data_IF_944803230504
#
_entry.id   IF_944803230504
#
_cell.length_a   1.000
_cell.length_b   1.000
_cell.length_c   1.000
_cell.angle_alpha   90.00
_cell.angle_beta   90.00
_cell.angle_gamma   90.00
#
_symmetry.space_group_name_H-M   'P 1'
#
loop_
_entity.id
_entity.type
_entity.pdbx_description
1 polymer ?
#
# COMPACT_ATOMS: atom_id res chain seq x y z
N UNK A 1 -4.41 8.44 0.28
CA UNK A 1 -3.18 7.64 -0.70
C UNK A 1 -3.75 6.62 -1.12
N UNK A 2 -3.04 5.88 -2.45
CA UNK A 2 -3.41 4.89 -2.85
C UNK A 2 -2.88 3.60 -2.00
N UNK A 3 -2.05 3.48 -1.00
CA UNK A 3 -1.98 2.56 0.29
C UNK A 3 -3.06 2.14 0.59
N UNK A 4 -4.52 3.11 1.05
CA UNK A 4 -5.61 2.94 1.57
C UNK A 4 -6.64 2.22 1.35
N UNK A 5 -6.36 1.69 -0.19
CA UNK A 5 -7.55 0.97 -1.20
C UNK A 5 -7.06 -0.78 -0.76
N UNK A 6 -6.26 -1.11 0.10
CA UNK A 6 -6.05 -2.63 0.22
C UNK A 6 -6.33 -3.35 1.00
N UNK A 7 -6.89 -2.65 2.14
CA UNK A 7 -7.83 -3.61 3.26
C UNK A 7 -9.05 -4.17 2.60
N UNK A 8 -9.27 -4.73 1.51
CA UNK A 8 -10.35 -5.51 1.09
C UNK A 8 -10.27 -6.14 0.25
N UNK A 9 -9.99 -7.83 0.66
CA UNK A 9 -9.61 -8.98 0.09
C UNK A 9 -10.15 -9.45 -1.40
N UNK A 10 -10.41 -8.53 -1.59
CA UNK A 10 -10.85 -8.07 -3.78
C UNK A 10 -10.46 -6.88 -3.80
N UNK A 11 -9.89 -6.54 -4.71
CA UNK A 11 -9.99 -5.20 -5.17
C UNK A 11 -10.87 -5.52 -6.50
N UNK A 12 -12.04 -5.41 -6.49
CA UNK A 12 -13.14 -4.76 -7.12
C UNK A 12 -12.78 -3.62 -7.96
N UNK A 13 -13.46 -3.31 -9.14
CA UNK A 13 -13.84 -2.72 -9.85
C UNK A 13 -13.77 -0.95 -9.04
N UNK A 14 -15.19 -1.36 -8.15
CA UNK A 14 -15.19 -0.19 -7.59
C UNK A 14 -14.83 0.64 -6.71
N UNK A 15 -13.60 -0.21 -6.45
CA UNK A 15 -12.83 0.20 -4.95
C UNK A 15 -12.16 1.42 -5.71
N UNK A 16 -12.12 1.92 -7.20
CA UNK A 16 -10.54 2.92 -7.25
C UNK A 16 -11.59 4.39 -7.27
N UNK A 17 -13.45 3.90 -6.86
CA UNK A 17 -14.23 5.46 -6.52
C UNK A 17 -14.46 5.51 -5.19
N UNK A 18 -13.59 7.07 -4.60
CA UNK A 18 -14.26 7.52 -4.03
C UNK A 18 -14.80 7.29 -2.28
N UNK A 19 -13.48 6.59 -1.50
CA UNK A 19 -13.96 6.43 -0.28
C UNK A 19 -12.66 6.47 0.64
N UNK A 20 -11.45 6.92 -0.12
CA UNK A 20 -10.04 7.07 0.69
C UNK A 20 -9.54 8.30 0.60
N UNK A 21 -10.09 9.67 0.06
CA UNK A 21 -8.92 10.87 -0.17
C UNK A 21 -8.22 10.60 -1.76
N UNK A 22 -8.34 9.74 -2.47
CA UNK A 22 -7.95 9.89 -3.66
C UNK A 22 -7.97 10.90 -4.21
N UNK A 23 -6.92 11.60 -4.73
CA UNK A 23 -6.49 12.65 -6.30
C UNK A 23 -7.20 11.88 -7.47
N UNK A 24 -7.53 13.18 -8.08
CA UNK A 24 -7.75 12.21 -9.77
C UNK A 24 -6.55 11.48 -10.63
N UNK A 25 -5.56 11.94 -10.55
CA UNK A 25 -4.70 11.92 -10.80
C UNK A 25 -4.47 9.92 -10.64
N UNK A 26 -4.65 9.71 -8.75
CA UNK A 26 -4.19 8.27 -8.09
C UNK A 26 -5.83 7.58 -8.86
N UNK A 27 -7.17 8.09 -9.26
CA UNK A 27 -7.96 7.51 -9.11
C UNK A 27 -7.53 6.60 -10.75
N UNK A 28 -7.16 7.29 -11.60
CA UNK A 28 -6.60 7.68 -13.00
C UNK A 28 -5.87 6.18 -12.89
N UNK A 29 -4.95 6.46 -12.67
CA UNK A 29 -3.51 5.22 -11.94
C UNK A 29 -4.58 3.79 -11.54
N UNK A 30 -5.21 4.14 -10.75
CA UNK A 30 -5.84 2.54 -10.32
C UNK A 30 -7.02 2.41 -11.44
N UNK A 31 -8.14 2.68 -12.19
CA UNK A 31 -8.88 2.38 -13.10
C UNK A 31 -7.77 1.87 -14.27
N UNK A 32 -6.43 2.55 -14.87
CA UNK A 32 -6.09 2.29 -15.73
C UNK A 32 -4.80 0.26 -15.22
N UNK A 33 -4.43 0.57 -14.15
CA UNK A 33 -3.78 -0.29 -14.03
C UNK A 33 -4.70 -1.37 -13.02
N UNK A 34 -5.72 -1.82 -13.13
CA UNK A 34 -6.41 -2.81 -12.31
C UNK A 34 -5.59 -4.35 -11.85
N UNK A 35 -4.64 -4.54 -13.07
CA UNK A 35 -3.95 -5.92 -12.95
C UNK A 35 -2.64 -6.00 -12.14
N UNK A 36 -2.19 -4.78 -11.50
CA UNK A 36 -1.44 -4.47 -10.56
C UNK A 36 -1.89 -4.23 -9.61
N UNK A 37 -2.80 -3.68 -9.04
CA UNK A 37 -3.38 -3.19 -7.60
C UNK A 37 -3.41 -4.20 -6.83
N UNK A 38 -3.37 -5.86 -6.87
CA UNK A 38 -3.63 -6.69 -6.16
C UNK A 38 -2.04 -6.84 -5.36
N UNK A 39 -0.73 -6.53 -6.16
CA UNK A 39 0.38 -6.82 -5.91
C UNK A 39 0.78 -5.52 -4.95
N UNK A 40 0.38 -4.30 -5.31
CA UNK A 40 0.45 -2.82 -4.66
C UNK A 40 -0.07 -3.27 -3.22
N UNK A 41 -1.45 -4.19 -3.26
CA UNK A 41 -2.16 -4.55 -1.71
C UNK A 41 -1.14 -5.23 -1.16
N UNK A 42 -0.91 -5.89 -1.72
CA UNK A 42 0.04 -7.42 -1.08
C UNK A 42 1.69 -6.77 -0.20
N UNK A 43 1.84 -6.32 -1.39
CA UNK A 43 3.43 -5.28 -0.79
C UNK A 43 2.90 -4.08 0.62
N UNK A 44 1.72 -3.23 0.34
CA UNK A 44 1.83 -2.36 1.29
C UNK A 44 1.07 -3.54 2.47
N UNK A 45 0.45 -4.40 2.43
CA UNK A 45 0.44 -5.32 3.72
C UNK A 45 1.61 -5.97 4.56
N UNK A 46 2.57 -6.18 3.77
CA UNK A 46 3.51 -6.87 3.80
C UNK A 46 4.51 -5.78 4.75
N UNK A 47 4.47 -4.65 3.95
CA UNK A 47 5.25 -3.18 4.72
C UNK A 47 4.20 -3.15 6.28
N UNK A 48 2.90 -3.47 5.98
CA UNK A 48 2.47 -2.91 7.64
C UNK A 48 2.18 -4.03 8.58
N UNK A 49 2.82 -5.65 8.16
CA UNK A 49 3.35 -6.60 8.85
C UNK A 49 4.58 -6.26 9.43
N UNK A 50 5.83 -6.30 8.92
CA UNK A 50 7.03 -5.50 9.04
C UNK A 50 7.50 -4.28 9.98
N UNK A 51 6.41 -3.39 9.90
CA UNK A 51 6.28 -2.34 10.65
C UNK A 51 5.72 -2.87 11.70
N UNK A 52 4.69 -3.18 12.33
CA UNK A 52 4.28 -3.58 13.73
C UNK A 52 5.07 -4.52 13.99
N UNK A 53 6.12 -5.78 13.41
CA UNK A 53 6.94 -6.28 13.98
C UNK A 53 8.79 -5.54 14.39
N UNK A 54 8.63 -4.46 13.48
CA UNK A 54 9.68 -3.91 14.23
C UNK A 54 9.71 -2.93 15.33
N UNK A 55 8.60 -1.89 15.22
CA UNK A 55 7.85 -0.93 16.77
C UNK A 55 6.95 -2.28 17.63
N UNK A 56 6.91 -3.57 17.59
CA UNK A 56 6.24 -4.30 18.38
C UNK A 56 6.68 -3.81 20.03
N UNK A 57 7.71 -3.14 20.57
CA UNK A 57 7.65 -2.69 21.78
C UNK A 57 8.28 -1.35 21.90
N UNK A 58 7.76 -0.70 20.97
CA UNK A 58 7.67 1.09 21.42
C UNK A 58 6.56 1.60 21.45
N UNK A 59 6.63 2.88 22.26
CA UNK A 59 5.38 3.46 22.22
C UNK A 59 4.26 3.38 21.15
N UNK A 60 5.05 3.90 19.93
CA UNK A 60 4.45 3.56 18.44
C UNK A 60 4.56 2.48 18.53
N UNK A 61 3.74 1.44 17.92
CA UNK A 61 3.54 0.06 17.69
C UNK A 61 3.17 0.10 16.51
N UNK A 62 2.92 0.77 15.54
CA UNK A 62 2.28 0.71 14.15
C UNK A 62 1.30 -0.06 14.00
N UNK A 63 0.14 -0.10 14.76
CA UNK A 63 -1.27 -0.60 14.92
C UNK A 63 -2.05 0.36 14.42
N UNK A 64 -1.80 1.73 14.46
CA UNK A 64 -3.06 2.38 13.94
C UNK A 64 -3.22 2.31 12.27
N UNK A 65 -2.91 1.42 11.78
CA UNK A 65 -3.46 0.87 10.22
C UNK A 65 -4.75 0.03 10.15
N UNK A 66 -5.07 -0.41 11.55
CA UNK A 66 -6.70 -1.07 11.14
C UNK A 66 -7.70 -0.21 11.07
N UNK A 67 -7.49 0.98 11.65
CA UNK A 67 -8.73 1.91 11.19
C UNK A 67 -8.48 2.92 9.73
N UNK A 68 -8.85 2.50 8.78
CA UNK A 68 -8.81 2.89 6.95
C UNK A 68 -8.66 4.21 7.10
N UNK A 69 -9.41 5.23 8.25
CA UNK A 69 -9.31 6.67 8.08
C UNK A 69 -7.98 7.45 8.81
N UNK A 70 -7.53 6.41 9.43
CA UNK A 70 -5.62 7.13 10.38
C UNK A 70 -5.09 7.12 9.83
N UNK A 71 -4.99 6.07 8.90
CA UNK A 71 -3.94 5.87 7.83
C UNK A 71 -3.65 7.19 7.30
N UNK A 72 -4.55 7.79 6.28
CA UNK A 72 -4.47 9.01 5.40
C UNK A 72 -4.08 10.18 6.59
N UNK A 73 -4.41 10.13 7.67
CA UNK A 73 -3.99 10.95 8.66
C UNK A 73 -2.43 10.98 9.67
N UNK A 74 -2.21 9.62 9.01
CA UNK A 74 -0.33 9.70 9.94
C UNK A 74 0.46 9.77 8.81
N UNK A 75 -0.02 9.88 7.52
CA UNK A 75 0.65 9.63 6.48
C UNK A 75 1.05 11.46 5.91
N UNK A 76 -0.26 12.14 6.17
CA UNK A 76 -0.05 13.43 6.67
C UNK A 76 0.72 14.27 7.71
N UNK A 77 0.97 13.20 8.62
CA UNK A 77 0.96 14.30 9.84
C UNK A 77 2.71 14.79 10.33
N UNK A 78 3.80 14.13 9.08
CA UNK A 78 4.57 14.98 8.96
C UNK A 78 5.88 14.62 9.92
N UNK A 79 5.61 13.53 10.73
CA UNK A 79 6.32 12.98 11.65
C UNK A 79 7.25 11.85 11.44
N UNK A 80 8.08 11.47 12.14
CA UNK A 80 9.41 10.34 11.73
C UNK A 80 8.78 9.19 11.75
N UNK A 81 7.56 8.59 12.52
CA UNK A 81 6.87 7.61 11.86
C UNK A 81 6.24 7.58 10.74
N UNK A 82 5.40 8.47 10.24
CA UNK A 82 5.15 8.88 9.01
C UNK A 82 6.20 8.36 7.79
N UNK A 83 7.03 9.64 7.86
CA UNK A 83 8.28 9.39 6.83
C UNK A 83 8.76 7.70 6.80
N UNK A 84 8.92 7.23 7.67
CA UNK A 84 9.49 5.82 7.95
C UNK A 84 8.13 4.49 7.03
N UNK A 85 7.01 4.91 7.66
CA UNK A 85 5.82 4.24 6.61
C UNK A 85 5.53 4.21 5.30
N UNK A 86 5.74 5.61 5.17
CA UNK A 86 6.18 5.82 3.67
C UNK A 86 6.70 5.27 2.90
N UNK A 87 8.23 5.41 3.50
CA UNK A 87 9.51 4.36 2.94
C UNK A 87 8.81 2.97 2.91
N UNK A 88 9.26 2.42 3.97
CA UNK A 88 8.54 1.29 3.93
C UNK A 88 7.66 -0.02 2.99
N UNK A 89 6.54 1.29 2.96
CA UNK A 89 5.47 0.59 2.07
C UNK A 89 5.63 1.08 0.86
N UNK A 90 6.65 1.83 0.52
CA UNK A 90 7.44 2.33 -0.90
C UNK A 90 8.01 0.95 -1.30
N UNK A 91 8.77 0.83 -0.72
CA UNK A 91 9.39 -0.42 -0.78
C UNK A 91 9.00 -2.04 -0.66
N UNK A 92 7.78 -2.09 0.36
CA UNK A 92 7.06 -3.04 0.29
C UNK A 92 6.63 -3.58 -1.24
N UNK A 93 5.73 -2.58 -1.28
CA UNK A 93 5.15 -2.45 -2.83
C UNK A 93 5.60 -2.88 -4.09
N UNK A 94 7.24 -2.07 -4.20
CA UNK A 94 8.32 -2.30 -5.30
C UNK A 94 8.95 -3.56 -5.00
N UNK A 95 9.23 -4.33 -3.63
CA UNK A 95 9.38 -5.23 -4.05
C UNK A 95 8.64 -6.91 -4.62
N UNK A 96 6.95 -6.67 -3.87
CA UNK A 96 6.49 -7.10 -4.16
C UNK A 96 5.44 -7.38 -5.49
N UNK A 97 5.94 -5.86 -6.71
CA UNK A 97 5.73 -6.20 -7.74
C UNK A 97 6.67 -6.73 -8.63
N UNK A 98 7.95 -6.22 -8.39
CA UNK A 98 9.38 -6.59 -8.79
C UNK A 98 9.02 -8.38 -8.66
N UNK A 99 9.03 -8.73 -7.81
CA UNK A 99 8.74 -10.51 -7.27
C UNK A 99 7.65 -11.33 -8.21
N UNK A 100 6.29 -10.31 -8.44
CA UNK A 100 5.23 -10.71 -9.39
C UNK A 100 6.09 -11.05 -11.11
N UNK A 101 6.91 -9.88 -11.22
CA UNK A 101 7.81 -9.90 -12.81
C UNK A 101 8.18 -10.79 -12.59
N UNK A 102 9.66 -11.48 -11.79
CA UNK A 102 9.86 -12.41 -11.43
C UNK A 102 9.39 -13.92 -11.98
N UNK A 103 8.18 -14.07 -10.83
CA UNK A 103 7.84 -14.85 -10.99
C UNK A 103 6.77 -15.19 -12.23
N UNK A 104 6.16 -14.05 -13.05
CA UNK A 104 5.77 -13.89 -14.18
C UNK A 104 4.30 -14.26 -14.32
N UNK A 105 3.92 -13.50 -13.09
CA UNK A 105 2.07 -13.40 -12.46
C UNK A 105 2.27 -12.02 -12.84
N UNK A 106 2.85 -10.88 -13.59
CA UNK A 106 2.98 -9.76 -14.32
C UNK A 106 3.25 -9.60 -15.89
N UNK A 107 2.09 -9.66 -16.91
CA UNK A 107 2.62 -9.87 -18.01
C UNK A 107 3.47 -8.36 -18.61
N UNK A 108 3.22 -7.54 -17.38
CA UNK A 108 3.56 -6.48 -18.34
C UNK A 108 5.36 -5.68 -18.22
N UNK A 109 5.71 -6.81 -17.46
CA UNK A 109 7.36 -6.80 -16.74
C UNK A 109 7.84 -8.37 -16.96
N UNK A 110 8.89 -8.88 -17.16
CA UNK A 110 10.01 -9.82 -16.80
C UNK A 110 10.97 -9.66 -16.10
N UNK A 111 11.96 -11.02 -16.32
CA UNK A 111 13.59 -10.62 -15.95
C UNK A 111 13.99 -10.24 -16.96
N UNK A 112 15.11 -9.23 -15.96
CA UNK A 112 16.46 -8.92 -17.21
C UNK A 112 17.38 -9.29 -16.97
#
# INVERSE_FOLDING_TARGET
SIIQLCNISSVRRQLCHIKYGLNHRQIRFCQRNQYIMPFICSGTNLALEQCQTQFKNRHWNCTLFKDNDLIGNILDSGTKESAYVHALTSAGIAYAITKACTNGRLNSCGCD
#
